data_IF_904854481803
#
_entry.id   IF_904854481803
#
_cell.length_a   1.000
_cell.length_b   1.000
_cell.length_c   1.000
_cell.angle_alpha   90.00
_cell.angle_beta   90.00
_cell.angle_gamma   90.00
#
_symmetry.space_group_name_H-M   'P 1'
#
loop_
_entity.id
_entity.type
_entity.pdbx_description
1 polymer ?
#
# COMPACT_ATOMS: atom_id res chain seq x y z
N UNK A 1 -20.39 -3.40 -16.46
CA UNK A 1 -19.48 -3.85 -15.55
C UNK A 1 -18.27 -2.96 -17.00
N UNK A 2 -17.30 -2.63 -16.67
CA UNK A 2 -16.02 -1.89 -17.65
C UNK A 2 -15.35 -3.62 -17.96
N UNK A 3 -15.04 -3.71 -19.35
CA UNK A 3 -14.49 -4.60 -19.80
C UNK A 3 -13.08 -4.52 -19.60
N UNK A 4 -12.24 -4.83 -18.70
CA UNK A 4 -10.97 -5.01 -18.15
C UNK A 4 -10.12 -5.81 -19.22
N UNK A 5 -9.03 -4.65 -20.16
CA UNK A 5 -8.73 -5.16 -21.01
C UNK A 5 -7.34 -6.06 -20.58
N UNK A 6 -6.90 -6.93 -21.51
CA UNK A 6 -5.81 -8.19 -21.08
C UNK A 6 -4.55 -7.81 -20.51
N UNK A 7 -4.43 -6.60 -21.07
CA UNK A 7 -3.10 -5.96 -20.28
C UNK A 7 -2.96 -5.07 -19.04
N UNK A 8 -4.28 -5.34 -18.40
CA UNK A 8 -4.85 -5.11 -17.38
C UNK A 8 -4.23 -5.84 -16.36
N UNK A 9 -5.20 -7.15 -16.53
CA UNK A 9 -4.48 -8.13 -15.74
C UNK A 9 -2.86 -8.48 -15.69
N UNK A 10 -1.92 -8.77 -16.71
CA UNK A 10 -0.67 -9.01 -16.53
C UNK A 10 -0.04 -8.05 -15.79
N UNK A 11 -0.15 -6.63 -15.34
CA UNK A 11 0.04 -5.19 -14.84
C UNK A 11 -0.74 -5.70 -13.19
N UNK A 12 -2.47 -6.17 -12.63
CA UNK A 12 -2.47 -6.84 -11.02
C UNK A 12 -1.35 -8.01 -10.98
N UNK A 13 -1.08 -8.88 -11.82
CA UNK A 13 -0.20 -9.74 -11.67
C UNK A 13 1.20 -9.82 -10.89
N UNK A 14 2.14 -8.35 -11.90
CA UNK A 14 2.86 -8.63 -11.97
C UNK A 14 3.09 -7.38 -10.35
N UNK A 15 2.30 -6.91 -10.12
CA UNK A 15 2.31 -5.91 -8.64
C UNK A 15 2.38 -6.77 -8.05
N UNK A 16 1.37 -8.11 -7.93
CA UNK A 16 1.15 -9.13 -6.90
C UNK A 16 2.34 -9.69 -6.56
N UNK A 17 2.83 -9.56 -7.64
CA UNK A 17 4.36 -10.73 -7.71
C UNK A 17 5.49 -9.80 -7.39
N UNK A 18 5.65 -8.83 -7.39
CA UNK A 18 6.57 -7.60 -7.19
C UNK A 18 6.60 -7.16 -4.94
N UNK A 19 5.01 -7.32 -5.06
CA UNK A 19 4.70 -7.36 -3.40
C UNK A 19 5.18 -8.79 -2.86
N UNK A 20 4.61 -9.84 -3.29
CA UNK A 20 5.33 -10.92 -2.75
C UNK A 20 6.33 -11.43 -2.22
N UNK A 21 7.32 -10.99 -3.66
CA UNK A 21 8.92 -11.13 -3.35
C UNK A 21 9.23 -10.32 -2.54
N UNK A 22 8.73 -9.09 -2.14
CA UNK A 22 9.30 -8.18 -0.88
C UNK A 22 8.88 -8.45 0.82
N UNK A 23 7.71 -8.78 0.51
CA UNK A 23 7.17 -9.69 1.79
C UNK A 23 8.16 -10.65 2.06
N UNK A 24 8.84 -11.63 0.88
CA UNK A 24 9.28 -12.81 1.44
C UNK A 24 10.79 -12.53 1.57
N UNK A 25 11.39 -11.31 1.62
CA UNK A 25 12.65 -11.00 1.76
C UNK A 25 13.07 -10.40 2.76
N UNK A 26 14.16 -10.22 3.18
CA UNK A 26 14.77 -10.05 4.47
C UNK A 26 14.78 -8.25 4.73
N UNK A 27 13.33 -7.83 3.95
CA UNK A 27 13.45 -5.91 4.24
C UNK A 27 12.49 -5.77 5.41
N UNK A 28 13.01 -4.97 5.85
CA UNK A 28 11.95 -4.58 6.78
C UNK A 28 10.96 -4.08 6.80
N UNK A 29 9.88 -4.81 7.99
CA UNK A 29 8.30 -4.14 7.59
C UNK A 29 7.56 -2.58 7.61
N UNK A 30 8.36 -1.59 7.40
CA UNK A 30 8.13 -0.40 6.76
C UNK A 30 8.08 -0.53 5.65
N UNK A 31 9.51 -0.84 4.90
CA UNK A 31 9.57 -0.59 3.17
C UNK A 31 8.97 -1.74 2.88
N UNK A 32 8.21 -2.71 3.43
CA UNK A 32 7.03 -3.62 2.66
C UNK A 32 6.09 -3.02 2.76
N UNK A 33 5.81 -2.11 4.03
CA UNK A 33 4.33 -1.30 3.70
C UNK A 33 4.65 -0.47 2.80
N UNK A 34 5.77 0.61 2.52
CA UNK A 34 5.37 1.92 1.60
C UNK A 34 5.42 0.87 0.00
N UNK A 35 6.25 -0.26 -0.04
CA UNK A 35 6.21 -0.87 -1.52
C UNK A 35 4.80 -1.53 -1.76
N UNK A 36 4.04 -1.94 -0.92
CA UNK A 36 2.39 -2.26 -1.55
C UNK A 36 2.00 -1.12 -1.90
N UNK A 37 1.70 0.15 -0.47
CA UNK A 37 1.19 1.63 -0.93
C UNK A 37 1.39 1.80 -2.25
N UNK A 38 2.73 2.01 -2.55
CA UNK A 38 3.58 2.62 -3.96
C UNK A 38 2.81 1.56 -5.21
N UNK A 39 2.83 0.53 -5.06
CA UNK A 39 2.66 -0.65 -6.20
C UNK A 39 1.63 -0.20 -6.46
N UNK A 40 0.39 -0.52 -5.53
CA UNK A 40 -1.02 -0.63 -5.50
C UNK A 40 -1.47 1.11 -6.13
N UNK A 41 -0.81 2.15 -5.62
CA UNK A 41 -1.52 3.08 -6.47
C UNK A 41 -0.88 3.36 -7.76
N UNK A 42 0.35 3.01 -8.02
CA UNK A 42 0.30 2.84 -9.45
C UNK A 42 -0.38 2.18 -10.27
N UNK A 43 -0.59 1.14 -10.08
CA UNK A 43 -1.52 0.24 -10.61
C UNK A 43 -2.68 0.40 -10.37
N UNK A 44 -3.80 0.96 -9.87
CA UNK A 44 -5.11 1.52 -9.73
C UNK A 44 -5.16 2.68 -10.18
N UNK A 45 -4.02 3.56 -10.11
CA UNK A 45 -4.23 4.78 -10.74
C UNK A 45 -4.42 5.84 -9.69
N UNK A 46 -4.48 5.39 -8.74
CA UNK A 46 -5.11 6.68 -7.81
C UNK A 46 -4.32 7.90 -7.05
N UNK A 47 -4.71 9.12 -6.51
CA UNK A 47 -3.91 10.11 -6.34
C UNK A 47 -3.74 10.22 -5.34
N UNK A 48 -4.05 8.94 -4.36
CA UNK A 48 -3.61 8.87 -2.89
C UNK A 48 -3.85 6.94 -2.44
N UNK A 49 -3.38 6.72 -1.57
CA UNK A 49 -3.24 5.40 -1.19
C UNK A 49 -2.70 5.63 0.14
N UNK A 50 -3.32 5.08 0.76
CA UNK A 50 -2.50 4.52 2.88
C UNK A 50 -2.90 3.46 2.98
N UNK A 51 -1.95 3.23 3.82
CA UNK A 51 -2.31 1.88 4.71
C UNK A 51 -1.73 1.98 5.96
N UNK A 52 -2.77 1.93 7.05
CA UNK A 52 -3.50 1.86 8.44
C UNK A 52 -3.55 0.58 9.00
N UNK A 53 -2.93 1.12 10.45
CA UNK A 53 -2.88 -0.46 11.29
C UNK A 53 -3.49 -0.05 12.95
N UNK A 54 -4.20 -1.16 13.10
CA UNK A 54 -4.25 -0.58 14.09
C UNK A 54 -3.41 -0.98 15.32
N UNK A 55 -3.29 0.01 16.20
CA UNK A 55 -1.94 0.03 17.41
C UNK A 55 -2.43 -0.33 18.54
N UNK A 56 -3.02 -1.96 19.01
CA UNK A 56 -3.33 -2.94 19.77
C UNK A 56 -2.75 -2.10 21.21
N UNK A 57 -1.76 -2.25 21.41
CA UNK A 57 -0.88 -1.82 22.21
C UNK A 57 -1.80 -0.41 23.14
N UNK A 58 -2.79 0.36 22.87
CA UNK A 58 -3.04 1.32 23.40
C UNK A 58 -4.52 0.76 23.99
N UNK A 59 -4.94 1.74 24.68
CA UNK A 59 -6.47 1.48 25.17
C UNK A 59 -6.50 2.92 25.54
N UNK A 60 -7.82 3.75 24.88
CA UNK A 60 -8.32 2.68 23.65
C UNK A 60 -7.57 2.43 22.96
N UNK A 61 -7.91 1.68 21.69
CA UNK A 61 -6.80 1.48 20.37
C UNK A 61 -6.92 2.62 19.55
N UNK A 62 -5.74 2.61 19.16
CA UNK A 62 -5.75 4.09 17.94
C UNK A 62 -5.69 3.41 16.95
N UNK A 63 -5.72 4.23 15.80
CA UNK A 63 -5.41 4.11 14.17
C UNK A 63 -3.88 4.68 14.07
N UNK A 64 -3.12 3.49 13.18
CA UNK A 64 -1.81 4.73 12.82
C UNK A 64 -1.58 4.40 11.60
N UNK A 65 -0.98 5.45 10.51
CA UNK A 65 -0.92 5.54 9.55
C UNK A 65 0.91 5.32 9.66
N UNK A 66 1.05 4.03 8.82
CA UNK A 66 2.09 3.12 8.69
C UNK A 66 2.95 3.63 7.35
N UNK A 67 2.33 3.97 5.89
CA UNK A 67 2.68 4.06 4.95
C UNK A 67 1.46 4.97 4.22
N UNK A 68 2.42 5.52 3.50
CA UNK A 68 1.28 6.61 2.25
C UNK A 68 2.04 7.17 1.14
N UNK A 69 1.77 7.31 -0.05
CA UNK A 69 2.27 7.85 -1.19
C UNK A 69 1.71 9.51 -1.23
N UNK A 70 1.42 10.28 0.21
CA UNK A 70 0.35 11.15 0.17
C UNK A 70 1.81 12.25 0.42
N UNK A 71 1.61 13.44 -0.13
CA UNK A 71 2.81 14.43 -0.26
C UNK A 71 2.52 15.55 0.60
N UNK A 72 1.22 15.42 0.31
CA UNK A 72 0.30 17.11 1.48
C UNK A 72 0.32 16.78 2.74
N UNK A 73 0.87 17.29 3.50
CA UNK A 73 0.59 17.57 5.00
C UNK A 73 -0.32 16.73 6.00
N UNK A 74 -1.72 17.83 5.35
CA UNK A 74 -3.23 17.22 5.54
C UNK A 74 -3.22 15.54 5.75
N UNK A 75 -2.54 14.57 4.70
CA UNK A 75 -2.65 13.49 4.84
C UNK A 75 -1.59 12.63 5.90
N UNK A 76 -0.50 13.54 6.05
CA UNK A 76 0.12 12.88 6.75
C UNK A 76 0.05 12.76 8.73
N UNK A 77 -1.11 13.28 8.68
CA UNK A 77 -1.50 13.28 10.53
C UNK A 77 -2.02 11.87 11.33
N UNK A 78 -1.57 11.37 12.16
CA UNK A 78 -2.07 10.28 12.76
C UNK A 78 -2.28 10.16 14.25
#
# INVERSE_FOLDING_TARGET
>A
MENIKPKTYDRYIKALTDISRAITSDLYLEDILKLIVMVTAKVTGVEICSLWLIDESKSPKKIRLKATQAIDPEYLKD
#
